data_IF_771182482199
#
_entry.id   IF_771182482199
#
_cell.length_a   1.000
_cell.length_b   1.000
_cell.length_c   1.000
_cell.angle_alpha   90.00
_cell.angle_beta   90.00
_cell.angle_gamma   90.00
#
_symmetry.space_group_name_H-M   'P 1'
#
loop_
_entity.id
_entity.type
_entity.pdbx_description
1 polymer ?
#
# COMPACT_ATOMS: atom_id res chain seq x y z
N UNK A 1 26.93 -18.02 12.79
CA UNK A 1 25.96 -17.40 12.90
C UNK A 1 24.93 -17.27 13.60
N UNK A 2 24.48 -16.61 14.58
CA UNK A 2 22.90 -17.22 15.37
C UNK A 2 21.67 -17.69 14.79
N UNK A 3 21.39 -18.55 15.36
CA UNK A 3 19.94 -19.08 14.69
C UNK A 3 18.78 -17.86 14.66
N UNK A 4 18.47 -17.35 13.18
CA UNK A 4 17.15 -16.45 13.64
C UNK A 4 16.33 -17.26 14.44
N UNK A 5 15.70 -16.92 15.41
CA UNK A 5 13.94 -16.81 15.85
C UNK A 5 13.10 -16.88 14.60
N UNK A 6 12.15 -17.50 14.51
CA UNK A 6 11.42 -18.32 13.37
C UNK A 6 9.49 -18.34 13.86
N UNK A 7 8.81 -17.57 13.23
CA UNK A 7 7.25 -17.43 13.82
C UNK A 7 6.27 -17.85 12.20
N UNK A 8 6.11 -19.06 12.36
CA UNK A 8 5.04 -19.78 11.70
C UNK A 8 3.70 -18.77 11.55
N UNK A 9 3.07 -18.64 9.81
CA UNK A 9 1.73 -18.26 9.38
C UNK A 9 1.26 -18.88 8.38
N UNK A 10 -0.08 -18.81 8.36
CA UNK A 10 -0.70 -19.34 6.84
C UNK A 10 -0.38 -18.44 6.06
N UNK A 11 -0.56 -17.40 6.56
CA UNK A 11 -0.34 -15.92 5.46
C UNK A 11 1.03 -14.93 5.96
N UNK A 12 2.03 -14.32 5.25
CA UNK A 12 2.67 -13.29 4.75
C UNK A 12 2.64 -12.27 4.05
N UNK A 13 2.26 -11.36 4.35
CA UNK A 13 2.28 -9.89 3.34
C UNK A 13 3.37 -9.28 3.98
N UNK A 14 4.20 -8.69 2.50
CA UNK A 14 5.18 -7.87 2.66
C UNK A 14 4.69 -6.36 1.88
N UNK A 15 4.40 -4.96 2.76
CA UNK A 15 3.77 -4.50 2.23
C UNK A 15 2.31 -4.10 2.85
N UNK A 16 2.13 -3.25 4.16
CA UNK A 16 0.86 -2.58 4.07
C UNK A 16 0.52 -1.45 3.70
N UNK A 17 0.38 -1.62 2.23
CA UNK A 17 -0.39 -0.69 1.15
C UNK A 17 -1.38 -1.12 0.60
N UNK A 18 -2.29 -0.71 -0.12
CA UNK A 18 -3.90 -0.58 0.10
C UNK A 18 -4.10 -2.26 -0.53
N UNK A 19 -2.94 -2.85 -1.65
CA UNK A 19 -3.03 -3.94 -1.83
C UNK A 19 -2.93 -5.40 -0.95
N UNK A 20 -1.79 -5.10 0.02
CA UNK A 20 -1.60 -5.86 1.21
C UNK A 20 -2.84 -6.03 2.10
N UNK A 21 -3.30 -4.97 2.72
CA UNK A 21 -4.47 -4.82 3.35
C UNK A 21 -5.47 -5.13 2.89
N UNK A 22 -5.78 -4.73 1.78
CA UNK A 22 -7.56 -5.61 0.75
C UNK A 22 -6.97 -6.85 1.08
N UNK A 23 -5.94 -7.69 0.65
CA UNK A 23 -5.41 -8.83 0.78
C UNK A 23 -5.64 -9.43 2.14
N UNK A 24 -5.43 -8.59 3.18
CA UNK A 24 -5.03 -9.44 4.43
C UNK A 24 -6.57 -9.32 4.98
N UNK A 25 -7.49 -8.34 4.75
CA UNK A 25 -8.85 -8.36 4.97
C UNK A 25 -9.55 -9.35 4.42
N UNK A 26 -9.73 -9.40 3.30
CA UNK A 26 -11.01 -10.32 2.45
C UNK A 26 -10.29 -11.96 2.74
N UNK A 27 -8.96 -11.90 3.40
CA UNK A 27 -8.65 -12.97 3.21
C UNK A 27 -9.26 -13.71 4.98
N UNK A 28 -9.59 -12.74 5.97
CA UNK A 28 -9.98 -12.50 7.13
C UNK A 28 -11.38 -12.91 6.90
N UNK A 29 -12.22 -12.51 6.00
CA UNK A 29 -13.69 -12.02 5.53
C UNK A 29 -13.77 -13.77 5.17
N UNK A 30 -12.62 -14.37 4.28
CA UNK A 30 -13.15 -15.83 3.76
C UNK A 30 -12.73 -16.77 4.95
N UNK A 31 -11.65 -16.35 5.73
CA UNK A 31 -11.06 -17.56 6.54
C UNK A 31 -10.94 -16.83 8.07
N UNK A 32 -11.44 -16.99 8.72
CA UNK A 32 -11.10 -15.99 9.92
C UNK A 32 -10.44 -16.74 10.39
N UNK A 33 -9.95 -18.05 10.76
CA UNK A 33 -8.89 -18.78 11.56
C UNK A 33 -7.52 -18.28 10.80
N UNK A 34 -7.78 -18.05 9.91
CA UNK A 34 -6.04 -18.12 8.77
C UNK A 34 -5.41 -17.36 9.88
N UNK A 35 -4.09 -17.45 10.09
CA UNK A 35 -2.97 -16.43 10.99
C UNK A 35 -2.68 -15.60 9.86
N UNK A 36 -2.54 -14.64 9.93
CA UNK A 36 -2.14 -13.68 8.45
C UNK A 36 -1.19 -12.18 9.45
N UNK A 37 0.10 -11.86 8.57
CA UNK A 37 0.70 -11.34 9.59
C UNK A 37 1.51 -10.42 8.20
N UNK A 38 1.61 -9.31 8.31
CA UNK A 38 1.78 -8.30 7.76
C UNK A 38 2.89 -7.07 7.83
N UNK A 39 4.02 -7.47 7.16
CA UNK A 39 5.70 -6.47 7.64
C UNK A 39 5.28 -5.46 6.72
N UNK A 40 5.46 -4.14 7.31
CA UNK A 40 5.49 -2.98 7.35
C UNK A 40 6.85 -2.26 7.50
N UNK A 41 7.99 -2.11 5.85
CA UNK A 41 9.24 -1.26 6.32
C UNK A 41 9.37 0.05 6.55
N UNK A 42 7.62 0.83 6.53
CA UNK A 42 7.53 2.29 7.17
C UNK A 42 7.29 1.95 8.92
N UNK A 43 7.84 3.40 9.59
CA UNK A 43 7.63 3.08 10.51
C UNK A 43 6.09 3.53 11.37
N UNK A 44 4.93 3.49 10.34
CA UNK A 44 4.01 3.35 10.79
C UNK A 44 3.30 3.10 9.04
N UNK A 45 1.86 2.58 9.47
CA UNK A 45 1.34 2.31 8.00
C UNK A 45 0.43 3.40 7.28
N UNK A 46 1.00 3.53 6.03
CA UNK A 46 0.89 4.98 5.66
C UNK A 46 1.83 6.08 4.98
N UNK A 47 3.39 5.67 6.04
CA UNK A 47 4.35 6.70 6.29
C UNK A 47 4.91 6.97 4.61
N UNK A 48 4.95 5.58 4.31
CA UNK A 48 5.89 5.59 2.55
C UNK A 48 5.01 6.29 1.48
N UNK A 49 3.74 6.64 1.51
CA UNK A 49 2.51 6.39 0.80
C UNK A 49 2.52 8.10 0.45
N UNK A 50 2.71 8.38 -0.85
CA UNK A 50 2.71 9.42 -1.68
C UNK A 50 1.14 9.97 -1.74
N UNK A 51 1.09 11.14 -0.88
CA UNK A 51 -0.27 11.27 -0.09
C UNK A 51 -1.30 12.11 -1.36
N UNK A 52 -2.53 11.88 -0.92
CA UNK A 52 -4.22 12.74 -2.50
C UNK A 52 -3.62 12.26 -3.68
N UNK A 53 -5.06 11.24 -3.57
CA UNK A 53 -5.39 10.68 -4.59
C UNK A 53 -6.95 10.75 -4.74
N UNK A 54 -7.22 10.86 -6.25
CA UNK A 54 -8.86 10.75 -6.51
C UNK A 54 -9.06 8.97 -6.52
N UNK A 55 -10.14 8.78 -5.58
CA UNK A 55 -10.12 7.21 -5.44
C UNK A 55 -11.62 6.79 -5.83
N UNK A 56 -11.47 5.92 -6.86
CA UNK A 56 -12.76 5.08 -7.33
C UNK A 56 -13.56 4.45 -6.10
N UNK A 57 -14.56 4.43 -5.54
CA UNK A 57 -14.77 3.44 -4.38
C UNK A 57 -15.00 1.99 -4.22
N UNK A 58 -15.36 1.75 -5.83
CA UNK A 58 -15.68 0.40 -6.37
C UNK A 58 -14.96 -0.46 -5.62
N UNK A 59 -13.80 -0.60 -5.28
CA UNK A 59 -13.12 -1.78 -4.74
C UNK A 59 -13.30 -2.00 -3.25
N UNK A 60 -13.82 -0.71 -2.86
CA UNK A 60 -13.92 -0.21 -1.38
C UNK A 60 -15.63 -0.67 -0.83
N UNK A 61 -16.34 -0.51 -1.47
CA UNK A 61 -16.98 -0.83 -1.75
C UNK A 61 -17.98 -2.16 -1.83
N UNK A 62 -17.00 -3.09 -2.82
CA UNK A 62 -16.53 -4.36 -2.48
C UNK A 62 -16.22 -5.28 -1.31
N UNK A 63 -15.10 -4.70 -0.60
CA UNK A 63 -14.48 -5.26 0.80
C UNK A 63 -15.04 -4.89 1.48
N UNK A 64 -15.58 -3.95 1.69
CA UNK A 64 -15.94 -3.30 3.08
C UNK A 64 -17.56 -2.06 2.77
N UNK A 65 -18.29 -2.87 2.13
CA UNK A 65 -20.00 -2.12 1.76
C UNK A 65 -20.49 -0.67 2.71
N UNK A 66 -20.08 -1.02 3.80
CA UNK A 66 -20.31 -0.04 5.16
C UNK A 66 -19.37 1.29 5.02
N UNK A 67 -18.30 0.99 4.75
CA UNK A 67 -16.97 2.27 4.72
C UNK A 67 -17.39 3.45 5.21
N UNK A 68 -18.87 4.16 4.75
CA UNK A 68 -18.46 5.30 4.71
C UNK A 68 -19.69 5.67 6.05
N UNK A 69 -19.99 4.58 6.83
CA UNK A 69 -20.26 4.82 8.05
C UNK A 69 -19.27 4.36 9.24
N UNK A 70 -18.11 4.00 8.78
CA UNK A 70 -17.07 3.28 9.90
C UNK A 70 -16.16 4.25 10.08
N UNK A 71 -16.47 5.94 9.79
CA UNK A 71 -15.37 6.66 9.79
C UNK A 71 -14.19 6.67 8.92
N UNK A 72 -14.66 6.16 7.99
CA UNK A 72 -13.30 5.98 6.99
C UNK A 72 -13.25 7.33 6.80
N UNK A 73 -11.65 8.18 6.39
CA UNK A 73 -11.14 9.16 6.05
C UNK A 73 -11.91 9.93 4.72
N UNK A 74 -12.24 8.70 3.50
CA UNK A 74 -12.42 9.06 2.26
C UNK A 74 -13.94 9.62 1.87
N UNK A 75 -14.41 8.97 3.03
CA UNK A 75 -16.05 9.37 3.00
C UNK A 75 -16.21 11.05 3.33
N UNK A 76 -15.33 11.81 3.69
CA UNK A 76 -15.20 13.34 4.19
C UNK A 76 -15.33 13.85 2.67
N UNK A 77 -14.99 13.48 1.69
CA UNK A 77 -14.67 14.86 0.51
C UNK A 77 -15.01 14.13 -0.98
N UNK A 78 -16.60 13.72 -1.05
CA UNK A 78 -16.74 13.10 -2.28
C UNK A 78 -16.33 14.27 -3.27
N UNK A 79 -16.19 14.07 -4.60
CA UNK A 79 -15.75 14.98 -5.66
C UNK A 79 -17.78 15.06 -6.36
N UNK A 80 -17.87 16.27 -6.20
CA UNK A 80 -18.94 16.85 -6.38
C UNK A 80 -19.36 17.68 -8.12
N UNK A 81 -17.83 18.04 -8.09
CA UNK A 81 -17.77 18.97 -9.34
C UNK A 81 -16.22 18.76 -9.75
N UNK A 82 -16.23 18.32 -11.49
CA UNK A 82 -14.86 17.95 -12.05
C UNK A 82 -14.70 19.05 -13.23
N UNK A 83 -13.92 19.63 -13.12
CA UNK A 83 -13.85 20.41 -14.45
C UNK A 83 -12.12 20.31 -15.01
N UNK A 84 -11.91 20.58 -16.50
CA UNK A 84 -10.89 20.73 -17.24
C UNK A 84 -10.66 21.89 -17.61
N UNK A 85 -9.77 22.40 -17.02
CA UNK A 85 -9.45 24.16 -17.47
C UNK A 85 -7.77 23.57 -18.39
N UNK A 86 -7.81 24.61 -19.74
CA UNK A 86 -6.69 24.94 -20.27
C UNK A 86 -6.41 26.42 -20.02
N UNK A 87 -5.00 26.56 -19.77
CA UNK A 87 -4.82 27.90 -19.19
C UNK A 87 -4.00 28.15 -20.01
N UNK A 88 -4.00 29.51 -20.04
CA UNK A 88 -3.10 30.30 -20.86
C UNK A 88 -2.60 31.46 -20.04
N UNK A 89 -1.42 32.33 -20.77
CA UNK A 89 -0.77 33.58 -20.27
C UNK A 89 -1.65 34.77 -19.87
N UNK A 90 -3.11 34.59 -20.12
CA UNK A 90 -3.94 36.00 -20.07
C UNK A 90 -5.16 35.34 -19.70
N UNK A 91 -5.68 34.21 -19.38
CA UNK A 91 -6.76 33.51 -18.66
C UNK A 91 -7.09 31.95 -18.74
N UNK A 92 -8.31 31.51 -19.07
CA UNK A 92 -8.17 30.23 -18.74
C UNK A 92 -9.90 29.92 -19.81
N UNK A 93 -9.57 28.61 -19.84
CA UNK A 93 -11.00 28.15 -20.50
C UNK A 93 -11.60 26.75 -20.16
N UNK A 94 -12.55 26.72 -19.34
CA UNK A 94 -12.98 25.17 -19.39
C UNK A 94 -13.54 24.19 -20.36
N UNK A 95 -13.13 22.94 -20.87
CA UNK A 95 -13.32 22.36 -21.77
C UNK A 95 -14.59 21.84 -21.25
N UNK A 96 -15.71 21.70 -22.02
CA UNK A 96 -16.90 21.36 -21.62
C UNK A 96 -17.10 19.21 -21.40
N UNK A 97 -17.94 18.99 -20.56
CA UNK A 97 -17.58 17.65 -19.91
C UNK A 97 -17.88 16.39 -21.77
N UNK A 98 -18.75 16.89 -22.25
CA UNK A 98 -19.42 16.26 -23.21
C UNK A 98 -18.11 15.81 -24.32
N UNK A 99 -17.14 16.20 -24.05
CA UNK A 99 -16.47 16.02 -25.21
C UNK A 99 -15.09 15.63 -25.04
N UNK A 100 -14.86 15.28 -23.36
CA UNK A 100 -14.12 14.69 -22.69
C UNK A 100 -14.36 13.14 -22.45
N UNK A 101 -13.45 12.65 -22.39
CA UNK A 101 -13.84 11.18 -22.48
C UNK A 101 -13.96 10.55 -21.30
N UNK A 102 -15.05 9.56 -20.96
CA UNK A 102 -15.40 9.18 -19.94
C UNK A 102 -14.74 8.84 -18.70
N UNK A 103 -13.39 8.28 -18.75
CA UNK A 103 -12.34 7.91 -18.03
C UNK A 103 -12.04 9.08 -17.24
N UNK A 104 -12.32 10.36 -17.85
CA UNK A 104 -11.62 11.55 -17.35
C UNK A 104 -12.36 12.12 -16.35
N UNK A 105 -13.74 11.56 -16.37
CA UNK A 105 -14.86 11.89 -15.41
C UNK A 105 -14.87 11.79 -13.78
N UNK A 106 -14.88 11.92 -12.71
CA UNK A 106 -14.47 12.08 -11.32
C UNK A 106 -16.04 12.04 -10.63
N UNK A 107 -16.53 12.36 -11.09
CA UNK A 107 -17.89 12.33 -9.92
C UNK A 107 -18.63 10.90 -10.03
N UNK A 108 -18.59 10.81 -8.40
CA UNK A 108 -19.05 9.51 -8.02
C UNK A 108 -17.76 8.82 -6.89
N UNK A 109 -16.80 9.46 -7.44
CA UNK A 109 -15.39 9.41 -6.56
C UNK A 109 -14.86 10.65 -5.49
N UNK A 110 -14.05 10.25 -4.79
CA UNK A 110 -13.61 10.53 -3.48
C UNK A 110 -12.62 10.94 -3.51
N UNK A 111 -11.92 12.08 -3.04
CA UNK A 111 -10.73 12.73 -3.03
C UNK A 111 -9.70 12.55 -1.42
N UNK A 112 -8.71 12.24 -1.11
CA UNK A 112 -8.29 11.96 -0.08
C UNK A 112 -6.98 11.58 -0.01
N UNK A 113 -5.86 11.18 1.35
CA UNK A 113 -4.91 11.04 1.65
C UNK A 113 -4.75 9.63 1.76
N UNK A 114 -4.50 8.77 0.41
CA UNK A 114 -4.27 7.30 0.69
C UNK A 114 -3.79 6.78 1.85
N UNK A 115 -2.86 7.37 2.34
CA UNK A 115 -2.02 7.04 3.70
C UNK A 115 -2.67 6.78 4.95
N UNK A 116 -3.55 7.88 4.65
CA UNK A 116 -4.62 8.20 5.63
C UNK A 116 -5.93 6.71 5.99
N UNK A 117 -6.12 6.38 4.39
CA UNK A 117 -7.03 5.55 4.13
C UNK A 117 -6.47 3.82 4.21
N UNK A 118 -4.98 4.08 4.19
CA UNK A 118 -4.36 2.29 4.76
C UNK A 118 -4.21 2.89 6.36
N UNK A 119 -3.95 3.66 7.03
CA UNK A 119 -3.96 3.59 8.31
C UNK A 119 -5.41 2.99 8.76
N UNK A 120 -6.96 3.43 8.52
CA UNK A 120 -7.94 2.75 8.56
C UNK A 120 -8.07 1.32 8.51
N UNK A 121 -7.77 0.92 6.64
CA UNK A 121 -7.73 -0.50 6.82
C UNK A 121 -6.70 -0.95 7.61
N UNK A 122 -5.74 -0.44 7.88
CA UNK A 122 -4.78 -1.00 8.93
C UNK A 122 -5.92 -1.61 10.22
N UNK A 123 -6.32 -0.53 10.73
CA UNK A 123 -7.29 -1.00 12.05
C UNK A 123 -8.67 -1.90 11.15
N UNK A 124 -9.12 -1.80 10.31
CA UNK A 124 -9.54 -2.65 9.81
C UNK A 124 -9.52 -3.99 10.27
N UNK A 125 -8.11 -4.30 9.59
CA UNK A 125 -7.38 -5.66 9.53
C UNK A 125 -6.80 -6.42 10.61
N UNK A 126 -6.54 -5.51 11.90
CA UNK A 126 -6.23 -5.68 13.45
C UNK A 126 -7.11 -6.16 14.11
N UNK A 127 -8.55 -5.24 13.79
CA UNK A 127 -10.10 -6.00 14.56
C UNK A 127 -10.40 -7.30 14.43
N UNK A 128 -9.87 -7.74 13.03
CA UNK A 128 -10.26 -8.95 12.44
C UNK A 128 -9.23 -10.29 12.48
N UNK A 129 -8.25 -9.48 13.50
CA UNK A 129 -7.05 -10.50 14.03
C UNK A 129 -6.20 -10.73 12.94
N UNK A 130 -5.74 -9.31 11.60
CA UNK A 130 -4.64 -9.48 11.54
C UNK A 130 -3.27 -9.12 12.18
N UNK A 131 -2.13 -9.41 12.23
CA UNK A 131 -0.66 -8.72 12.71
C UNK A 131 -0.23 -7.71 12.15
N UNK A 132 0.04 -6.60 11.96
CA UNK A 132 1.29 -5.75 11.58
C UNK A 132 1.98 -4.91 12.14
N UNK A 133 3.65 -5.51 11.38
CA UNK A 133 4.73 -4.92 11.92
C UNK A 133 5.20 -3.64 11.48
N UNK A 134 4.65 -3.02 11.79
CA UNK A 134 5.38 -1.18 11.31
C UNK A 134 6.86 -1.46 11.88
N UNK A 135 8.15 -0.92 11.04
CA UNK A 135 9.39 -0.65 11.01
C UNK A 135 10.14 -1.91 10.94
N UNK A 136 9.54 -3.49 10.96
CA UNK A 136 10.08 -4.16 10.22
C UNK A 136 9.99 -3.87 8.31
N UNK A 137 11.19 -3.78 8.31
CA UNK A 137 11.39 -4.72 6.56
C UNK A 137 11.52 -5.82 6.41
N UNK A 138 10.92 -6.66 5.21
CA UNK A 138 11.53 -8.02 5.05
C UNK A 138 12.56 -7.80 4.16
N UNK A 139 13.85 -8.23 4.03
CA UNK A 139 15.25 -8.34 3.97
C UNK A 139 15.70 -9.16 2.97
N UNK A 140 15.11 -10.41 3.16
CA UNK A 140 15.53 -11.36 1.96
C UNK A 140 14.34 -12.62 1.86
N UNK A 141 14.38 -13.15 1.16
CA UNK A 141 13.50 -14.35 0.30
C UNK A 141 13.91 -15.55 1.31
N UNK A 142 12.64 -16.51 1.90
CA UNK A 142 13.45 -17.76 2.02
C UNK A 142 12.96 -18.77 1.15
N UNK A 143 13.44 -19.72 0.65
CA UNK A 143 13.32 -20.60 -0.03
C UNK A 143 13.10 -22.19 0.89
N UNK A 144 12.49 -23.34 0.40
CA UNK A 144 12.65 -24.38 0.48
C UNK A 144 13.26 -25.18 -0.56
N UNK A 145 13.77 -26.61 -0.25
CA UNK A 145 14.74 -27.70 -0.91
C UNK A 145 14.20 -27.55 -2.56
N UNK A 146 12.98 -27.48 -2.75
CA UNK A 146 12.04 -27.39 -4.18
C UNK A 146 12.12 -26.14 -4.69
N UNK A 147 12.41 -25.05 -4.14
CA UNK A 147 12.50 -24.01 -4.87
C UNK A 147 12.00 -23.13 -4.51
N UNK A 148 10.67 -23.25 -4.12
CA UNK A 148 9.29 -22.79 -3.46
C UNK A 148 9.98 -22.00 -2.41
N UNK A 149 9.05 -20.60 -2.69
CA UNK A 149 9.13 -19.45 -1.47
C UNK A 149 8.45 -20.04 0.01
N UNK A 150 9.14 -20.61 0.99
CA UNK A 150 9.17 -20.58 2.06
C UNK A 150 8.75 -19.36 3.20
N UNK A 151 9.01 -17.96 3.18
CA UNK A 151 8.69 -17.23 3.86
C UNK A 151 9.56 -15.99 3.46
N UNK A 152 9.33 -15.07 4.39
CA UNK A 152 10.94 -14.17 4.27
C UNK A 152 11.36 -14.15 5.60
N UNK A 153 12.34 -12.91 5.53
CA UNK A 153 13.63 -13.18 6.96
C UNK A 153 13.82 -11.47 6.82
N UNK A 154 13.23 -10.70 8.25
CA UNK A 154 13.36 -9.06 8.30
C UNK A 154 15.19 -9.18 8.32
N UNK A 155 15.27 -7.51 8.12
CA UNK A 155 16.30 -7.25 7.92
C UNK A 155 17.17 -7.39 9.91
N UNK A 156 18.58 -7.17 10.18
CA UNK A 156 18.85 -7.01 11.84
C UNK A 156 18.71 -5.56 11.83
N UNK A 157 18.61 -5.19 12.69
CA UNK A 157 18.21 -4.12 13.94
C UNK A 157 19.57 -3.43 14.44
N UNK A 158 19.63 -1.83 14.85
CA UNK A 158 20.54 -1.77 15.35
C UNK A 158 21.98 -1.56 15.21
N UNK A 159 21.93 -1.58 13.34
CA UNK A 159 23.52 -1.50 12.86
C UNK A 159 23.46 -0.41 12.46
N UNK A 160 24.73 0.11 13.05
CA UNK A 160 25.14 1.55 12.72
C UNK A 160 26.10 1.50 10.57
N UNK A 161 26.22 2.78 10.36
CA UNK A 161 26.24 2.94 9.40
C UNK A 161 27.45 2.34 8.95
N UNK A 162 28.30 1.83 9.81
CA UNK A 162 29.58 1.69 9.11
C UNK A 162 29.63 0.12 9.53
N UNK A 163 27.96 -0.46 9.66
CA UNK A 163 27.98 -1.69 9.22
C UNK A 163 28.17 -2.49 11.28
N UNK A 164 29.00 -1.69 11.96
CA UNK A 164 29.11 -2.35 13.30
C UNK A 164 27.58 -2.18 14.03
N UNK A 165 27.45 -3.34 14.71
CA UNK A 165 26.02 -3.65 15.97
C UNK A 165 26.45 -2.68 16.83
N UNK A 166 25.32 -1.77 17.39
CA UNK A 166 24.99 -0.70 18.47
C UNK A 166 24.73 -1.90 19.74
N UNK A 167 24.50 -0.82 20.74
CA UNK A 167 23.58 -1.42 22.29
C UNK A 167 22.63 -1.93 21.78
N UNK A 168 21.57 -1.51 20.96
CA UNK A 168 20.11 -1.91 20.77
C UNK A 168 20.03 -3.20 19.68
N UNK A 169 21.23 -3.67 19.28
CA UNK A 169 20.94 -4.56 17.73
C UNK A 169 20.24 -5.78 18.53
N UNK A 170 19.59 -5.96 17.24
CA UNK A 170 18.68 -7.23 17.36
C UNK A 170 18.62 -7.81 15.82
N UNK A 171 18.88 -9.14 15.84
CA UNK A 171 18.64 -10.13 15.22
C UNK A 171 17.60 -9.96 13.51
N UNK A 172 17.59 -10.30 12.69
CA UNK A 172 16.42 -10.38 11.86
C UNK A 172 15.30 -11.79 11.54
N UNK A 173 14.51 -11.26 12.33
CA UNK A 173 13.54 -12.92 12.15
C UNK A 173 13.40 -13.69 11.02
N UNK A 174 13.12 -15.24 10.99
CA UNK A 174 12.41 -15.18 9.99
C UNK A 174 10.99 -16.06 10.32
N UNK A 175 9.91 -15.33 8.96
CA UNK A 175 8.68 -15.70 8.95
C UNK A 175 7.96 -16.59 8.00
N UNK A 176 7.71 -17.87 8.39
CA UNK A 176 7.19 -19.14 7.67
C UNK A 176 5.96 -19.15 6.90
N UNK A 177 5.84 -19.29 5.83
CA UNK A 177 4.20 -18.93 5.63
C UNK A 177 3.88 -19.95 4.33
N UNK A 178 2.67 -20.49 4.21
CA UNK A 178 2.03 -21.73 3.46
C UNK A 178 2.02 -19.93 2.22
N UNK A 179 1.87 -19.65 2.17
CA UNK A 179 1.93 -18.27 1.30
C UNK A 179 2.05 -17.34 1.58
N UNK A 180 2.65 -16.71 0.38
CA UNK A 180 3.98 -15.33 1.12
C UNK A 180 3.08 -13.94 -0.23
N UNK A 181 2.52 -13.08 0.18
CA UNK A 181 2.28 -12.03 -0.73
C UNK A 181 3.28 -11.09 -0.70
N UNK A 182 3.41 -10.80 -2.10
CA UNK A 182 4.25 -9.73 -2.72
C UNK A 182 3.97 -8.26 -2.52
N UNK A 183 3.37 -7.29 -1.44
CA UNK A 183 2.20 -6.63 -1.96
C UNK A 183 3.44 -5.14 -1.65
N UNK A 184 4.59 -5.30 -2.16
CA UNK A 184 5.90 -3.98 -1.91
C UNK A 184 6.05 -2.80 -3.07
N UNK A 185 4.19 -2.68 -4.08
CA UNK A 185 4.38 -1.48 -4.61
C UNK A 185 5.11 -1.62 -5.98
N UNK A 186 5.39 -0.83 -7.19
CA UNK A 186 5.32 -0.68 -8.22
C UNK A 186 7.35 -1.32 -8.19
N UNK A 187 8.00 -0.74 -7.09
CA UNK A 187 9.40 -0.85 -7.21
C UNK A 187 9.58 -1.88 -5.75
N UNK A 188 9.10 -2.85 -5.44
CA UNK A 188 9.49 -3.54 -4.40
C UNK A 188 11.16 -4.32 -4.33
N UNK A 189 11.53 -4.57 -3.79
CA UNK A 189 12.71 -5.11 -3.57
C UNK A 189 12.74 -6.55 -3.88
N UNK A 190 12.59 -7.39 -3.11
CA UNK A 190 12.04 -8.70 -3.00
C UNK A 190 10.91 -9.13 -4.53
N UNK A 191 10.41 -8.36 -4.70
CA UNK A 191 9.61 -8.90 -6.20
C UNK A 191 10.66 -8.93 -7.35
N UNK A 192 11.91 -7.60 -7.27
CA UNK A 192 13.06 -7.84 -8.10
C UNK A 192 13.99 -9.14 -8.42
N UNK A 193 13.52 -9.78 -7.00
CA UNK A 193 14.47 -10.94 -6.91
C UNK A 193 13.84 -12.43 -7.30
N UNK A 194 12.16 -12.53 -6.89
CA UNK A 194 11.38 -13.24 -8.06
C UNK A 194 11.49 -13.19 -9.25
N UNK A 195 11.48 -11.67 -9.79
CA UNK A 195 11.07 -11.83 -11.07
C UNK A 195 11.81 -12.44 -12.52
N UNK A 196 13.08 -12.03 -12.28
CA UNK A 196 14.10 -13.54 -12.65
C UNK A 196 13.52 -15.21 -12.58
N UNK A 197 13.83 -15.04 -11.11
CA UNK A 197 13.63 -16.98 -10.46
C UNK A 197 12.72 -17.15 -11.23
N UNK A 198 11.24 -16.83 -11.45
CA UNK A 198 10.56 -17.44 -11.65
C UNK A 198 9.58 -17.16 -12.93
N UNK A 199 10.43 -16.16 -14.07
CA UNK A 199 10.28 -15.48 -15.01
C UNK A 199 8.61 -14.99 -15.05
N UNK A 200 8.63 -14.16 -13.82
CA UNK A 200 6.94 -13.16 -13.74
C UNK A 200 6.87 -12.11 -14.66
N UNK A 201 7.77 -11.96 -15.14
CA UNK A 201 7.43 -10.64 -16.54
C UNK A 201 8.33 -10.95 -18.27
N UNK A 202 8.20 -12.44 -18.42
CA UNK A 202 8.51 -13.04 -19.53
C UNK A 202 7.76 -12.42 -20.54
N UNK A 203 6.58 -12.38 -20.20
CA UNK A 203 4.91 -11.84 -21.47
C UNK A 203 4.84 -10.60 -20.95
N UNK A 204 5.73 -9.73 -20.46
CA UNK A 204 4.91 -8.38 -20.43
C UNK A 204 5.82 -7.32 -20.56
N UNK A 205 5.31 -6.40 -20.92
CA UNK A 205 5.17 -5.02 -22.29
C UNK A 205 6.32 -4.22 -20.91
N UNK A 206 7.29 -3.81 -21.82
CA UNK A 206 8.40 -2.78 -20.83
C UNK A 206 7.90 -1.88 -19.74
N UNK A 207 8.39 -1.68 -19.08
CA UNK A 207 7.54 -0.79 -17.93
C UNK A 207 7.48 0.57 -18.55
N UNK A 208 6.54 1.52 -18.41
CA UNK A 208 6.34 2.83 -18.42
C UNK A 208 6.85 3.51 -17.16
N UNK A 209 7.36 4.50 -16.64
CA UNK A 209 7.37 5.39 -15.81
C UNK A 209 6.90 6.75 -15.91
N UNK A 210 5.85 7.36 -15.09
CA UNK A 210 5.52 8.58 -15.27
C UNK A 210 6.41 9.44 -14.36
N UNK A 211 6.61 10.69 -14.08
CA UNK A 211 6.94 11.69 -13.53
C UNK A 211 6.04 12.66 -13.06
N UNK A 212 5.88 12.11 -11.51
CA UNK A 212 4.81 13.44 -11.27
C UNK A 212 5.64 14.63 -10.17
N UNK A 213 5.13 15.70 -10.16
CA UNK A 213 5.16 16.15 -9.07
C UNK A 213 4.15 16.42 -8.17
N UNK A 214 3.96 16.73 -7.15
CA UNK A 214 2.90 17.24 -6.19
C UNK A 214 3.45 17.96 -4.89
N UNK A 215 2.25 19.50 -4.67
CA UNK A 215 2.50 20.46 -3.63
C UNK A 215 1.31 20.35 -2.93
N UNK A 216 1.53 20.17 -1.68
CA UNK A 216 0.34 20.84 -0.90
C UNK A 216 0.16 21.95 -0.54
N UNK A 217 -1.03 22.69 -0.80
CA UNK A 217 -1.22 24.12 -0.49
C UNK A 217 -2.31 24.40 0.16
N UNK A 218 -1.95 25.25 1.37
CA UNK A 218 -3.03 25.81 1.76
C UNK A 218 -3.51 27.70 1.52
N UNK A 219 -4.88 27.14 1.56
CA UNK A 219 -5.52 28.78 1.02
C UNK A 219 -6.50 28.83 1.77
N UNK A 220 -6.06 30.40 1.87
CA UNK A 220 -7.42 31.00 2.63
C UNK A 220 -8.98 30.62 3.01
N UNK A 221 -9.40 30.25 4.04
CA UNK A 221 -11.03 30.10 3.71
C UNK A 221 -12.36 29.85 2.67
N UNK A 222 -12.07 31.77 2.39
CA UNK A 222 -12.67 32.42 1.78
C UNK A 222 -12.50 31.84 0.24
N UNK A 223 -11.62 31.47 -0.29
CA UNK A 223 -10.84 31.23 -1.15
C UNK A 223 -11.36 29.48 -1.71
N UNK A 224 -11.56 28.70 -0.80
CA UNK A 224 -12.16 27.48 -0.43
C UNK A 224 -13.52 27.63 -1.43
N UNK A 225 -13.89 26.49 -2.31
CA UNK A 225 -15.38 25.96 -3.16
C UNK A 225 -15.15 24.84 -3.00
N UNK A 226 -15.91 23.98 -2.13
CA UNK A 226 -16.44 22.71 -2.38
C UNK A 226 -16.85 21.77 -3.88
N UNK A 227 -15.77 21.21 -4.18
CA UNK A 227 -16.11 20.63 -5.66
C UNK A 227 -16.05 18.75 -5.74
#
# INVERSE_FOLDING_TARGET
MSERESMPYDVVIVGAGPAGLSAAIRIKQKSPDTSVCILEKGSEVGAHILSGAVIDPKSLDELIPDWRDQGCPLAEVPVNDNQHWVLTKSGKFNVPHFITPGFMHNKGTYTGSLGNLCRWLAGQAENMGVEIFPGFSAAEILYNEDGSVKGVATGDMGIARDGSQKADYMPGMELHAKYTFFAEGVRGHLTKQLKPKFALDADSEPQVYGIGIKELWDIPPEQHHAG
#
